data_IF_768196051944
#
_entry.id   IF_768196051944
#
_cell.length_a   1.000
_cell.length_b   1.000
_cell.length_c   1.000
_cell.angle_alpha   90.00
_cell.angle_beta   90.00
_cell.angle_gamma   90.00
#
_symmetry.space_group_name_H-M   'P 1'
#
loop_
_entity.id
_entity.type
_entity.pdbx_description
1 polymer ?
#
# COMPACT_ATOMS: atom_id res chain seq x y z
N UNK A 1 -9.54 15.50 15.02
CA UNK A 1 -9.22 14.86 14.16
C UNK A 1 -9.85 14.06 13.18
N UNK A 2 -9.97 14.26 11.79
CA UNK A 2 -11.27 13.99 11.03
C UNK A 2 -10.39 13.36 10.00
N UNK A 3 -9.51 12.32 9.85
CA UNK A 3 -9.60 11.00 9.17
C UNK A 3 -10.46 10.00 8.78
N UNK A 4 -10.76 9.58 7.58
CA UNK A 4 -11.44 8.17 7.39
C UNK A 4 -10.79 7.24 8.22
N UNK A 5 -11.36 6.82 9.39
CA UNK A 5 -11.40 5.84 9.89
C UNK A 5 -9.43 5.77 10.33
N UNK A 6 -9.03 6.91 10.80
CA UNK A 6 -7.61 6.88 11.07
C UNK A 6 -6.89 7.08 10.28
N UNK A 7 -7.17 7.33 8.87
CA UNK A 7 -6.36 7.34 7.71
C UNK A 7 -6.84 8.82 6.95
N UNK A 8 -6.04 9.38 6.24
CA UNK A 8 -6.14 11.28 5.72
C UNK A 8 -7.40 10.96 5.03
N UNK A 9 -7.70 9.62 3.93
CA UNK A 9 -8.86 9.74 3.39
C UNK A 9 -9.35 8.74 2.68
N UNK A 10 -10.48 8.35 2.29
CA UNK A 10 -11.57 6.99 2.22
C UNK A 10 -10.89 6.42 1.14
N UNK A 11 -9.85 6.87 0.33
CA UNK A 11 -9.48 6.36 -0.98
C UNK A 11 -7.71 5.86 -0.45
N UNK A 12 -6.70 6.34 0.51
CA UNK A 12 -6.01 5.81 1.36
C UNK A 12 -6.58 4.38 2.12
N UNK A 13 -7.40 4.89 2.90
CA UNK A 13 -8.06 3.63 4.05
C UNK A 13 -8.46 2.62 2.88
N UNK A 14 -8.91 2.60 1.88
CA UNK A 14 -9.69 1.20 1.36
C UNK A 14 -8.54 0.70 0.50
N UNK A 15 -7.75 1.61 -0.06
CA UNK A 15 -6.12 0.50 -0.63
C UNK A 15 -5.52 -0.25 0.22
N UNK A 16 -5.41 0.68 2.07
CA UNK A 16 -4.70 -0.43 3.12
C UNK A 16 -5.71 -0.81 3.58
N UNK A 17 -6.63 -1.42 3.49
CA UNK A 17 -8.13 -2.58 3.71
C UNK A 17 -7.63 -3.45 2.53
N UNK A 18 -7.64 -3.40 1.52
CA UNK A 18 -7.49 -4.05 0.25
C UNK A 18 -6.12 -5.06 0.26
N UNK A 19 -5.13 -4.61 0.99
CA UNK A 19 -3.84 -4.92 1.02
C UNK A 19 -3.22 -5.61 2.39
N UNK A 20 -4.27 -5.03 3.31
CA UNK A 20 -3.70 -6.05 4.40
C UNK A 20 -4.86 -7.20 4.33
N UNK A 21 -5.70 -6.84 3.68
CA UNK A 21 -6.84 -7.96 4.44
C UNK A 21 -7.07 -9.06 2.97
N UNK A 22 -6.50 -8.66 1.39
CA UNK A 22 -6.60 -9.86 0.24
C UNK A 22 -5.02 -10.45 0.73
N UNK A 23 -5.53 -11.85 0.93
CA UNK A 23 -4.07 -12.74 1.12
C UNK A 23 -2.96 -13.07 0.20
N UNK A 24 -3.74 -12.91 -0.94
CA UNK A 24 -2.75 -12.52 -2.10
C UNK A 24 -1.84 -10.74 -2.36
N UNK A 25 -2.24 -9.71 -2.14
CA UNK A 25 -1.71 -8.89 -1.88
C UNK A 25 -0.93 -8.66 -0.91
N UNK A 26 -1.20 -9.11 0.53
CA UNK A 26 -0.84 -9.38 1.61
C UNK A 26 0.78 -9.76 1.28
N UNK A 27 0.39 -10.84 0.77
CA UNK A 27 2.03 -11.94 0.55
C UNK A 27 2.79 -11.17 -0.58
N UNK A 28 2.64 -10.52 -1.39
CA UNK A 28 3.34 -9.55 -2.14
C UNK A 28 3.99 -8.39 -1.55
N UNK A 29 3.23 -7.93 -0.92
CA UNK A 29 3.62 -6.64 0.25
C UNK A 29 4.63 -7.53 1.41
N UNK A 30 4.58 -8.31 1.58
CA UNK A 30 5.21 -8.81 2.59
C UNK A 30 6.61 -9.19 1.81
N UNK A 31 6.87 -9.66 0.96
CA UNK A 31 7.36 -10.05 -0.59
C UNK A 31 8.46 -8.31 -0.91
N UNK A 32 7.93 -7.78 -1.28
CA UNK A 32 8.31 -6.37 -1.52
C UNK A 32 9.42 -5.95 -0.47
N UNK A 33 8.60 -5.79 0.63
CA UNK A 33 9.50 -5.34 2.17
C UNK A 33 10.29 -6.49 2.47
N UNK A 34 10.44 -7.52 2.80
CA UNK A 34 11.42 -8.62 2.73
C UNK A 34 12.51 -7.90 1.79
N UNK A 35 12.42 -8.16 0.66
CA UNK A 35 13.15 -7.71 -0.67
C UNK A 35 14.04 -6.51 -0.43
N UNK A 36 13.05 -5.58 -0.37
CA UNK A 36 13.99 -4.02 0.74
C UNK A 36 14.56 -4.16 1.14
N UNK A 37 14.41 -4.28 2.69
CA UNK A 37 14.64 -4.77 3.67
C UNK A 37 16.22 -5.32 3.59
N UNK A 38 16.48 -6.51 3.06
CA UNK A 38 17.52 -7.22 2.62
C UNK A 38 18.39 -6.55 1.37
N UNK A 39 18.07 -5.61 0.79
CA UNK A 39 18.51 -5.00 -0.14
C UNK A 39 19.33 -3.64 0.59
N UNK A 40 18.66 -3.23 1.66
CA UNK A 40 19.36 -1.75 2.46
C UNK A 40 18.53 -1.10 1.98
N UNK A 41 17.30 -1.32 0.99
CA UNK A 41 16.70 0.66 0.03
C UNK A 41 15.36 0.56 1.12
N UNK A 42 14.86 2.14 0.77
CA UNK A 42 13.31 2.62 1.23
C UNK A 42 12.15 1.28 0.96
N UNK A 43 11.37 1.92 1.45
CA UNK A 43 10.13 0.96 1.48
C UNK A 43 9.09 1.95 1.15
N UNK A 44 8.28 2.50 -0.44
CA UNK A 44 7.79 3.31 -0.94
C UNK A 44 6.65 2.34 -1.38
N UNK A 45 5.51 2.83 -1.51
CA UNK A 45 3.99 2.58 -1.50
C UNK A 45 4.12 2.78 -3.54
N UNK A 46 4.99 3.56 -3.86
CA UNK A 46 5.46 3.85 -5.43
C UNK A 46 6.07 2.28 -5.87
N UNK A 47 6.97 2.11 -5.33
CA UNK A 47 7.75 1.01 -5.71
C UNK A 47 7.16 -0.35 -5.61
N UNK A 48 6.32 -0.29 -4.25
CA UNK A 48 5.04 -1.27 -4.08
C UNK A 48 4.08 -1.75 -5.11
N UNK A 49 3.66 -0.82 -6.10
CA UNK A 49 2.53 -0.95 -6.81
C UNK A 49 3.28 -1.54 -8.35
N UNK A 50 4.24 -1.01 -8.54
CA UNK A 50 5.32 -0.96 -9.61
C UNK A 50 5.66 -2.67 -9.11
N UNK A 51 6.36 -2.87 -8.09
CA UNK A 51 6.42 -4.29 -8.19
C UNK A 51 5.36 -5.54 -8.20
N UNK A 52 4.29 -5.56 -7.75
CA UNK A 52 2.78 -6.21 -7.47
C UNK A 52 2.22 -5.98 -9.01
N UNK A 53 2.93 -5.14 -9.97
CA UNK A 53 1.71 -5.00 -11.07
C UNK A 53 0.15 -4.16 -11.22
N UNK A 54 0.59 -3.24 -9.92
CA UNK A 54 -0.91 -2.36 -9.81
C UNK A 54 -1.40 -1.48 -10.52
N UNK A 55 -0.25 -0.99 -11.34
CA UNK A 55 -0.10 0.48 -11.91
C UNK A 55 -1.10 0.60 -13.10
N UNK A 56 -2.53 1.48 -12.71
CA UNK A 56 -3.50 1.22 -13.34
C UNK A 56 -4.24 -0.04 -13.08
N UNK A 57 -4.25 -0.32 -12.25
CA UNK A 57 -5.75 -1.85 -11.76
C UNK A 57 -6.25 -0.84 -10.30
N UNK A 58 -7.49 -1.48 -10.17
CA UNK A 58 -7.93 -1.03 -9.21
C UNK A 58 -8.39 -1.75 -8.02
N UNK A 59 -9.04 -1.75 -7.22
CA UNK A 59 -9.78 -2.62 -5.85
C UNK A 59 -10.92 -2.56 -6.59
N UNK A 60 -11.96 -3.83 -5.93
CA UNK A 60 -13.31 -4.30 -6.25
C UNK A 60 -13.79 -3.17 -6.09
N UNK A 61 -13.67 -2.36 -4.88
CA UNK A 61 -14.37 -1.16 -4.41
C UNK A 61 -14.18 0.48 -5.71
N UNK A 62 -13.31 -0.29 -6.97
CA UNK A 62 -13.00 0.61 -7.68
C UNK A 62 -12.39 1.97 -7.65
N UNK A 63 -11.23 2.01 -5.99
CA UNK A 63 -10.12 2.74 -6.25
C UNK A 63 -9.22 2.31 -6.80
N UNK A 64 -8.28 3.46 -7.46
CA UNK A 64 -7.04 2.83 -8.29
C UNK A 64 -6.03 3.01 -7.47
N UNK A 65 -5.28 1.99 -7.13
CA UNK A 65 -4.10 1.76 -6.39
C UNK A 65 -2.57 2.54 -7.14
N UNK A 66 -3.20 3.61 -8.19
CA UNK A 66 -1.83 4.58 -8.64
C UNK A 66 -2.57 5.68 -8.43
N UNK A 67 -4.15 6.55 -7.60
CA UNK A 67 -4.69 7.59 -7.77
C UNK A 67 -4.06 8.43 -7.31
N UNK A 68 -4.33 9.93 -7.74
CA UNK A 68 -3.69 10.82 -7.27
C UNK A 68 -3.66 11.56 -6.25
N UNK A 69 -5.24 10.67 -5.65
CA UNK A 69 -5.62 11.11 -3.90
C UNK A 69 -5.13 10.57 -3.27
N UNK A 70 -4.39 9.54 -3.32
CA UNK A 70 -3.64 8.25 -2.04
C UNK A 70 -2.43 9.34 -1.66
N UNK A 71 -2.85 9.15 -0.19
CA UNK A 71 -1.48 9.34 0.59
C UNK A 71 -0.38 8.12 0.61
N UNK A 72 0.10 8.88 -0.41
CA UNK A 72 1.37 7.36 -0.24
C UNK A 72 2.51 7.63 0.42
N UNK A 73 2.35 8.51 1.51
CA UNK A 73 3.58 8.66 2.83
C UNK A 73 2.97 7.65 3.62
N UNK A 74 1.29 7.85 3.94
CA UNK A 74 0.84 7.19 4.92
C UNK A 74 0.82 5.51 4.53
N UNK A 75 0.55 5.27 2.95
CA UNK A 75 0.68 3.73 2.50
C UNK A 75 1.93 3.50 2.52
N UNK A 76 3.06 4.52 2.67
CA UNK A 76 4.87 3.88 2.98
C UNK A 76 4.86 3.76 4.39
N UNK A 77 4.44 3.95 4.94
CA UNK A 77 4.76 3.64 6.88
C UNK A 77 4.07 2.38 6.97
N UNK A 78 2.79 2.67 6.28
CA UNK A 78 2.15 0.86 6.76
C UNK A 78 2.68 -0.33 6.12
N UNK A 79 3.12 0.17 5.21
CA UNK A 79 4.14 -0.77 4.42
C UNK A 79 5.94 -1.30 5.17
N UNK A 80 5.99 -0.22 6.25
CA UNK A 80 7.12 -0.20 6.73
C UNK A 80 6.75 -1.33 8.00
N UNK A 81 5.61 -0.74 8.74
CA UNK A 81 5.15 -1.54 9.47
C UNK A 81 4.68 -2.96 9.58
N UNK A 82 5.41 -3.93 8.01
CA UNK A 82 4.84 -5.37 7.91
C UNK A 82 6.37 -5.64 8.06
N UNK A 83 7.25 -4.72 8.23
CA UNK A 83 8.75 -5.39 8.12
C UNK A 83 8.41 -5.39 9.72
N UNK A 84 8.12 -4.61 10.48
CA UNK A 84 8.07 -4.97 11.92
C UNK A 84 8.12 -6.32 12.84
#
# INVERSE_FOLDING_TARGET
MAGYNGWKNRATWNIALWIGNDEGLYNVAMDYVNRQKKAGKPIFYSGFISYAGLVGERTPDRFSFSGKQLDRKELSVMLREFAE
#
